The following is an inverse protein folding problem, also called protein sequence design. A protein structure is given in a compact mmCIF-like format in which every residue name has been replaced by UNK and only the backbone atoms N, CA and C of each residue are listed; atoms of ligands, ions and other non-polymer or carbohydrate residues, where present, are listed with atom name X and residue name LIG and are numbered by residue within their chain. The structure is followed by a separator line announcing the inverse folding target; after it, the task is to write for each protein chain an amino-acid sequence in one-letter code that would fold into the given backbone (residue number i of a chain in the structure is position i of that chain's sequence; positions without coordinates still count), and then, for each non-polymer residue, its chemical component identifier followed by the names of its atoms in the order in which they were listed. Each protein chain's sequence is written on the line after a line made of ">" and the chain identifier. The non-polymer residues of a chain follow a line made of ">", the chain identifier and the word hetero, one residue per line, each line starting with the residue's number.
data_IF_858790837016
#
_entry.id   IF_858790837016
#
_cell.length_a   1.000
_cell.length_b   1.000
_cell.length_c   1.000
_cell.angle_alpha   90.00
_cell.angle_beta   90.00
_cell.angle_gamma   90.00
#
_symmetry.space_group_name_H-M   'P 1'
#
loop_
_entity.id
_entity.type
_entity.pdbx_description
1 polymer ?
#
# COMPACT_ATOMS: atom_id res chain seq x y z
N UNK A 1 4.80 0.53 -25.42
CA UNK A 1 3.13 -0.20 -26.38
C UNK A 1 2.38 1.02 -26.17
N UNK A 2 1.71 1.10 -27.81
CA UNK A 2 1.20 2.77 -27.66
C UNK A 2 -0.59 2.85 -27.40
N UNK A 3 -1.01 3.24 -26.44
CA UNK A 3 -2.21 3.41 -25.86
C UNK A 3 -3.14 3.55 -26.85
N UNK A 4 -4.56 2.86 -26.39
CA UNK A 4 -5.43 3.13 -27.73
C UNK A 4 -6.29 4.57 -26.89
N UNK A 5 -5.90 5.51 -27.53
CA UNK A 5 -6.08 6.73 -27.18
C UNK A 5 -7.55 7.59 -28.23
N UNK A 6 -8.74 7.79 -28.13
CA UNK A 6 -9.91 8.43 -29.32
C UNK A 6 -9.98 9.52 -28.48
N UNK A 7 -9.22 10.50 -29.65
CA UNK A 7 -9.14 12.39 -29.13
C UNK A 7 -8.44 12.41 -27.94
N UNK A 8 -8.91 13.00 -26.98
CA UNK A 8 -8.56 13.56 -25.48
C UNK A 8 -8.29 12.23 -24.36
N UNK A 9 -9.43 11.06 -24.95
CA UNK A 9 -9.95 10.21 -24.11
C UNK A 9 -9.45 8.75 -24.32
N UNK A 10 -9.38 8.33 -22.93
CA UNK A 10 -8.79 6.90 -22.47
C UNK A 10 -10.86 6.55 -22.41
N UNK A 11 -10.63 5.65 -23.37
CA UNK A 11 -12.59 4.96 -22.86
C UNK A 11 -12.60 4.03 -22.17
N UNK A 12 -13.83 3.89 -22.00
CA UNK A 12 -14.68 3.32 -20.45
C UNK A 12 -14.15 1.73 -21.09
N UNK A 13 -13.63 1.09 -19.83
CA UNK A 13 -13.00 -0.38 -20.24
C UNK A 13 -11.94 -0.62 -21.59
N UNK A 14 -11.59 0.03 -21.71
CA UNK A 14 -10.47 0.30 -22.76
C UNK A 14 -9.69 -1.03 -22.75
N UNK A 15 -8.88 -1.17 -21.43
CA UNK A 15 -7.54 -2.03 -21.36
C UNK A 15 -8.26 -3.00 -20.07
N UNK A 16 -10.06 -3.53 -19.52
CA UNK A 16 -10.23 -4.31 -18.59
C UNK A 16 -9.30 -5.48 -18.94
N UNK A 17 -8.58 -5.88 -17.60
CA UNK A 17 -8.23 -7.40 -17.47
C UNK A 17 -7.04 -7.51 -18.63
N UNK A 18 -6.24 -6.39 -19.39
CA UNK A 18 -5.02 -6.42 -20.05
C UNK A 18 -3.70 -6.68 -19.39
N UNK A 19 -3.77 -7.86 -19.22
CA UNK A 19 -1.89 -8.33 -18.05
C UNK A 19 -1.19 -7.93 -18.74
N UNK A 20 -1.18 -7.32 -20.32
CA UNK A 20 0.34 -7.03 -21.02
C UNK A 20 0.67 -5.73 -20.24
N UNK A 21 -0.17 -4.61 -19.23
CA UNK A 21 0.36 -3.52 -18.63
C UNK A 21 1.29 -4.02 -17.68
N UNK A 22 2.12 -3.56 -17.62
CA UNK A 22 3.71 -3.64 -16.23
C UNK A 22 3.54 -1.94 -15.90
N UNK A 23 4.05 -0.91 -16.41
CA UNK A 23 4.29 0.21 -16.33
C UNK A 23 3.75 1.25 -17.75
N UNK A 24 2.75 1.86 -17.48
CA UNK A 24 2.38 3.08 -18.62
C UNK A 24 2.61 4.76 -18.12
N UNK A 25 2.89 5.22 -19.27
CA UNK A 25 2.81 6.27 -19.22
C UNK A 25 1.89 6.81 -19.82
N UNK A 26 0.69 7.85 -19.42
CA UNK A 26 -0.34 8.53 -20.05
C UNK A 26 -0.03 9.44 -20.57
N UNK A 27 -0.02 9.76 -22.24
CA UNK A 27 0.10 10.84 -23.05
C UNK A 27 -0.04 12.19 -22.67
N UNK A 28 0.24 13.40 -22.71
CA UNK A 28 -0.19 14.69 -22.27
C UNK A 28 -1.23 15.14 -22.90
N UNK A 29 -1.60 14.83 -24.11
CA UNK A 29 -2.92 14.85 -25.02
C UNK A 29 -4.26 14.09 -24.02
N UNK A 30 -3.75 13.11 -23.55
CA UNK A 30 -4.90 13.14 -22.85
C UNK A 30 -5.85 13.71 -21.59
N UNK A 31 -6.65 14.02 -21.33
CA UNK A 31 -7.68 14.60 -20.52
C UNK A 31 -8.94 13.76 -19.84
N UNK A 32 -8.77 12.90 -20.15
CA UNK A 32 -10.33 12.10 -19.44
C UNK A 32 -9.71 10.42 -19.38
N UNK A 33 -9.88 9.89 -18.67
CA UNK A 33 -9.88 8.30 -18.66
C UNK A 33 -11.37 7.98 -18.28
N UNK A 34 -12.30 7.29 -18.46
CA UNK A 34 -13.28 6.96 -18.14
C UNK A 34 -13.52 5.44 -17.16
N UNK A 35 -14.55 4.89 -16.80
CA UNK A 35 -15.05 3.92 -16.47
C UNK A 35 -14.02 3.11 -16.05
N UNK A 36 -13.95 2.13 -15.43
CA UNK A 36 -12.89 0.85 -15.66
C UNK A 36 -11.75 0.69 -16.19
N UNK A 37 -11.49 1.73 -16.85
CA UNK A 37 -10.57 1.71 -17.91
C UNK A 37 -9.61 1.21 -17.95
N UNK A 38 -8.36 0.76 -16.65
CA UNK A 38 -7.10 -0.14 -16.36
C UNK A 38 -7.92 -0.95 -15.73
N UNK A 39 -9.14 -1.34 -14.93
CA UNK A 39 -9.82 -2.63 -13.89
C UNK A 39 -9.46 -3.19 -14.49
N UNK A 40 -8.69 -4.69 -13.29
CA UNK A 40 -8.18 -5.78 -13.36
C UNK A 40 -6.89 -6.41 -14.23
N UNK A 41 -6.38 -5.09 -14.72
CA UNK A 41 -5.19 -5.40 -15.16
C UNK A 41 -4.02 -5.78 -14.20
N UNK A 42 -4.20 -6.45 -13.40
CA UNK A 42 -3.24 -7.67 -12.44
C UNK A 42 -1.78 -7.54 -12.47
N UNK A 43 -1.24 -7.14 -13.58
CA UNK A 43 0.44 -6.86 -13.69
C UNK A 43 0.92 -5.54 -14.11
N UNK A 44 0.10 -4.50 -13.72
CA UNK A 44 0.22 -3.27 -13.87
C UNK A 44 0.69 -2.48 -12.61
N UNK A 45 2.32 -2.19 -12.67
CA UNK A 45 2.66 -1.72 -11.59
C UNK A 45 2.89 -0.04 -11.05
N UNK A 46 2.71 0.17 -12.22
CA UNK A 46 3.40 1.68 -12.22
C UNK A 46 2.14 2.20 -13.27
N UNK A 47 2.08 3.90 -12.99
CA UNK A 47 1.38 4.71 -13.78
C UNK A 47 2.05 6.09 -13.73
N UNK A 48 2.26 6.33 -14.98
CA UNK A 48 2.85 8.25 -14.52
C UNK A 48 1.48 8.79 -15.54
N UNK A 49 0.52 9.28 -14.76
CA UNK A 49 -0.57 10.11 -15.54
C UNK A 49 0.15 12.30 -16.08
N UNK A 50 -0.40 12.20 -16.68
CA UNK A 50 -0.46 14.03 -17.27
C UNK A 50 -1.52 14.73 -16.35
N UNK A 51 -0.04 16.17 -16.17
CA UNK A 51 -0.88 17.01 -14.98
C UNK A 51 -1.94 17.66 -15.93
N UNK A 52 -2.66 17.13 -16.93
CA UNK A 52 -3.50 17.82 -17.68
C UNK A 52 -4.55 16.99 -17.97
N UNK A 53 -4.86 15.93 -16.71
CA UNK A 53 -6.14 15.15 -16.67
C UNK A 53 -7.63 15.81 -16.07
N UNK A 54 -8.45 16.43 -16.60
CA UNK A 54 -9.38 16.76 -16.23
C UNK A 54 -10.69 15.61 -15.65
N UNK A 55 -10.55 14.72 -15.85
CA UNK A 55 -11.60 13.40 -15.60
C UNK A 55 -10.68 12.43 -15.57
N UNK A 56 -11.17 11.69 -14.19
CA UNK A 56 -11.20 10.20 -13.90
C UNK A 56 -11.99 9.34 -13.51
N UNK A 57 -12.47 8.72 -14.01
CA UNK A 57 -13.89 7.62 -13.70
C UNK A 57 -13.77 7.10 -12.69
N UNK A 58 -15.06 6.53 -12.10
CA UNK A 58 -14.88 5.26 -11.56
C UNK A 58 -13.99 3.93 -11.49
N UNK A 59 -13.31 3.36 -10.87
CA UNK A 59 -13.23 2.09 -10.56
C UNK A 59 -12.08 1.70 -11.83
N UNK A 60 -11.24 3.16 -12.12
CA UNK A 60 -10.29 2.92 -12.94
C UNK A 60 -8.97 1.97 -13.16
N UNK A 61 -8.91 1.54 -11.43
CA UNK A 61 -7.66 0.57 -10.75
C UNK A 61 -8.52 -0.73 -10.05
N UNK A 62 -9.76 -0.56 -9.84
CA UNK A 62 -10.07 -1.76 -9.26
C UNK A 62 -9.66 -3.67 -9.85
N UNK A 63 -9.20 -4.37 -8.76
CA UNK A 63 -8.22 -5.64 -9.36
C UNK A 63 -7.43 -5.26 -9.65
N UNK A 64 -6.41 -4.15 -9.55
CA UNK A 64 -4.85 -3.88 -10.45
C UNK A 64 -4.18 -4.17 -8.96
N UNK A 65 -4.08 -5.55 -8.93
CA UNK A 65 -3.59 -5.93 -7.56
C UNK A 65 -1.82 -5.17 -7.08
N UNK A 66 -0.84 -5.36 -8.20
CA UNK A 66 0.47 -4.93 -8.78
C UNK A 66 0.40 -3.66 -8.69
N UNK A 67 -0.47 -2.81 -8.94
CA UNK A 67 -0.51 -1.43 -8.97
C UNK A 67 0.19 -0.87 -7.71
N UNK A 68 1.28 -0.38 -7.43
CA UNK A 68 1.89 -0.24 -6.09
C UNK A 68 2.27 1.42 -6.51
N UNK A 69 2.11 2.37 -7.47
CA UNK A 69 2.67 3.75 -7.87
C UNK A 69 1.65 4.36 -8.67
N UNK A 70 1.71 5.58 -8.30
CA UNK A 70 0.94 6.38 -9.43
C UNK A 70 1.14 7.73 -9.47
N UNK A 71 2.48 7.99 -10.68
CA UNK A 71 2.98 9.19 -10.52
C UNK A 71 1.83 10.12 -11.27
N UNK A 72 2.48 11.47 -10.96
CA UNK A 72 1.60 12.56 -11.66
C UNK A 72 2.98 13.64 -12.06
N UNK A 73 2.80 13.79 -13.47
CA UNK A 73 4.07 14.79 -14.17
C UNK A 73 4.11 16.14 -12.99
N UNK A 74 5.27 16.17 -12.62
CA UNK A 74 5.41 17.62 -12.66
C UNK A 74 5.49 17.98 -11.29
N UNK A 75 4.64 16.41 -10.22
CA UNK A 75 4.87 16.84 -9.00
C UNK A 75 6.27 16.35 -8.26
N UNK A 76 7.15 15.48 -9.18
CA UNK A 76 8.93 15.59 -8.69
C UNK A 76 9.16 16.92 -8.23
N UNK A 77 8.93 17.72 -8.93
CA UNK A 77 9.83 19.00 -8.39
C UNK A 77 9.20 20.08 -7.58
N UNK A 78 7.89 19.79 -6.54
CA UNK A 78 7.34 20.10 -5.66
C UNK A 78 8.03 19.06 -4.32
N UNK A 79 8.72 18.20 -4.33
CA UNK A 79 9.51 17.15 -2.82
C UNK A 79 10.45 16.87 -3.64
N UNK A 80 10.83 16.24 -2.65
CA UNK A 80 12.36 15.69 -2.61
C UNK A 80 11.80 14.05 -2.96
N UNK A 81 13.13 13.46 -3.47
CA UNK A 81 12.69 12.11 -3.79
C UNK A 81 12.42 11.05 -3.02
N UNK A 82 12.35 11.12 -1.44
CA UNK A 82 12.06 10.31 -0.83
C UNK A 82 10.93 10.56 -0.54
N UNK A 83 9.98 11.76 -0.45
CA UNK A 83 8.83 12.30 -0.10
C UNK A 83 7.61 11.61 -1.43
N UNK A 84 8.24 12.03 -2.63
CA UNK A 84 7.32 11.88 -3.57
C UNK A 84 6.90 10.22 -4.12
N UNK A 85 7.93 9.69 -3.28
CA UNK A 85 8.20 8.02 -3.69
C UNK A 85 6.82 7.66 -2.75
N UNK A 86 6.68 8.06 -1.70
CA UNK A 86 5.56 8.13 -0.94
C UNK A 86 4.60 8.42 -1.13
N UNK A 87 4.21 9.58 -1.71
CA UNK A 87 2.71 10.26 -2.26
C UNK A 87 2.64 9.34 -3.29
N UNK A 88 3.43 8.89 -4.50
CA UNK A 88 3.08 8.34 -5.12
C UNK A 88 2.31 6.81 -5.16
N UNK A 89 2.78 6.34 -3.79
CA UNK A 89 2.52 5.02 -2.97
C UNK A 89 0.85 5.15 -2.46
N UNK A 90 0.72 6.47 -1.62
CA UNK A 90 -0.53 7.01 -1.45
C UNK A 90 -1.72 6.88 -2.11
N UNK A 91 -1.13 7.61 -3.32
CA UNK A 91 -1.96 7.60 -4.43
C UNK A 91 -2.53 6.68 -4.84
N UNK A 92 -1.51 5.73 -5.10
CA UNK A 92 -2.22 4.54 -5.29
C UNK A 92 -2.98 3.63 -4.52
N UNK A 93 -2.37 3.84 -3.13
CA UNK A 93 -3.85 3.21 -2.36
C UNK A 93 -4.80 3.86 -2.72
N UNK A 94 -4.94 5.09 -2.33
CA UNK A 94 -6.46 6.09 -2.23
C UNK A 94 -7.19 6.07 -3.56
N UNK A 95 -6.96 5.38 -4.76
CA UNK A 95 -7.46 5.43 -6.25
C UNK A 95 -7.59 4.01 -6.01
N UNK A 96 -7.46 2.82 -5.49
CA UNK A 96 -7.86 1.80 -5.38
C UNK A 96 -8.71 1.18 -4.07
N UNK A 97 -8.35 1.90 -3.44
CA UNK A 97 -8.86 1.77 -1.99
C UNK A 97 -9.70 2.15 -1.30
N UNK A 98 -10.01 3.53 -1.54
CA UNK A 98 -10.96 4.75 -0.83
C UNK A 98 -11.84 5.27 -1.58
N UNK A 99 -12.76 4.88 -2.02
CA UNK A 99 -13.72 5.09 -2.43
C UNK A 99 -13.78 5.19 -3.77
N UNK A 100 -14.50 5.40 -4.61
CA UNK A 100 -15.38 5.42 -6.00
C UNK A 100 -14.61 6.26 -7.08
N UNK A 101 -14.19 7.87 -6.50
CA UNK A 101 -14.06 9.16 -7.19
C UNK A 101 -12.22 9.50 -6.91
N UNK A 102 -12.00 8.46 -7.89
CA UNK A 102 -10.55 8.29 -7.78
C UNK A 102 -9.68 9.91 -8.56
N UNK A 103 -10.67 11.08 -8.82
CA UNK A 103 -10.29 12.05 -9.19
C UNK A 103 -9.71 12.62 -8.33
N UNK A 104 -10.98 12.79 -7.40
CA UNK A 104 -10.60 14.25 -6.06
C UNK A 104 -9.39 13.64 -5.15
N UNK A 105 -8.32 12.76 -5.64
CA UNK A 105 -7.18 12.24 -5.15
C UNK A 105 -6.20 13.34 -6.07
N UNK A 106 -6.61 13.39 -6.65
CA UNK A 106 -5.16 14.16 -7.69
C UNK A 106 -5.21 15.87 -7.40
N UNK A 107 -6.23 15.98 -6.66
CA UNK A 107 -6.04 17.67 -5.86
C UNK A 107 -5.73 17.79 -5.26
N UNK A 108 -4.80 19.41 -4.68
CA UNK A 108 -3.92 19.32 -3.97
C UNK A 108 -2.94 18.05 -3.75
N UNK A 109 -2.48 17.55 -4.13
CA UNK A 109 -1.42 16.44 -3.75
C UNK A 109 -0.32 16.97 -3.15
N UNK A 110 -0.07 16.35 -1.80
CA UNK A 110 0.97 16.44 -0.65
C UNK A 110 0.36 17.37 0.17
N UNK A 111 -0.59 18.72 -0.26
CA UNK A 111 -1.70 19.67 1.19
C UNK A 111 -1.87 19.02 2.64
N UNK A 112 -1.69 19.98 3.22
CA UNK A 112 -2.33 19.44 4.49
C UNK A 112 -4.04 18.70 4.58
N UNK A 113 -4.33 19.66 3.64
CA UNK A 113 -5.84 19.04 3.24
C UNK A 113 -5.99 17.90 2.34
N UNK A 114 -4.77 17.67 2.01
CA UNK A 114 -4.88 15.99 1.33
C UNK A 114 -4.38 15.17 2.09
N UNK A 115 -3.25 15.08 2.88
CA UNK A 115 -3.29 14.27 4.26
C UNK A 115 -4.03 14.02 4.98
N UNK A 116 -4.95 15.26 5.74
CA UNK A 116 -6.03 14.96 6.39
C UNK A 116 -6.80 14.07 5.59
N UNK A 117 -7.17 14.61 4.86
CA UNK A 117 -8.82 13.57 4.02
C UNK A 117 -8.17 12.15 3.55
N UNK A 118 -6.42 11.81 3.13
CA UNK A 118 -6.27 10.48 3.00
C UNK A 118 -6.37 9.70 4.47
N UNK A 119 -5.65 10.42 5.32
CA UNK A 119 -5.72 9.77 6.55
C UNK A 119 -7.60 9.30 7.59
N UNK A 120 -8.20 10.43 6.89
CA UNK A 120 -9.87 10.01 7.34
C UNK A 120 -10.04 8.73 6.45
N UNK A 121 -9.77 8.66 5.35
CA UNK A 121 -10.13 7.77 4.15
C UNK A 121 -9.57 6.10 4.74
N UNK A 122 -8.22 6.65 5.16
CA UNK A 122 -7.58 5.22 5.61
C UNK A 122 -7.92 5.18 6.83
N UNK A 123 -8.68 5.81 8.18
CA UNK A 123 -9.19 5.26 9.21
C UNK A 123 -10.52 4.43 8.72
N UNK A 124 -11.36 4.83 7.53
CA UNK A 124 -12.25 4.12 7.22
C UNK A 124 -12.14 2.85 7.20
N UNK A 125 -10.74 3.06 5.71
CA UNK A 125 -10.91 1.46 5.39
C UNK A 125 -9.93 0.50 6.63
N UNK A 126 -9.30 1.13 7.50
CA UNK A 126 -8.61 -0.34 8.17
C UNK A 126 -9.68 -0.62 9.00
N UNK A 127 -10.98 0.05 9.25
CA UNK A 127 -12.39 -0.34 9.97
C UNK A 127 -13.46 -1.37 9.39
N UNK A 128 -12.70 -1.35 7.80
CA UNK A 128 -14.25 -1.83 7.09
C UNK A 128 -13.71 -3.97 7.24
N UNK A 129 -14.52 -4.41 7.34
CA UNK A 129 -14.37 -5.71 7.01
C UNK A 129 -13.22 -6.92 5.84
N UNK A 130 -12.76 -7.23 6.18
CA UNK A 130 -11.53 -8.14 5.10
C UNK A 130 -12.07 -8.71 4.08
N UNK A 131 -13.23 -9.38 4.23
CA UNK A 131 -14.02 -10.38 3.19
C UNK A 131 -14.82 -9.09 2.62
N UNK A 132 -14.59 -7.89 2.34
CA UNK A 132 -15.67 -6.72 1.82
C UNK A 132 -14.92 -6.70 0.47
N UNK A 133 -15.55 -7.23 -0.95
CA UNK A 133 -15.42 -6.91 -1.69
C UNK A 133 -14.92 -8.94 -2.55
N UNK A 134 -14.99 -9.52 -1.35
CA UNK A 134 -15.13 -11.21 -1.83
C UNK A 134 -16.41 -11.05 -2.39
N UNK A 135 -15.71 -11.85 -3.88
CA UNK A 135 -16.73 -12.36 -4.75
C UNK A 135 -16.56 -14.01 -4.94
N UNK A 136 -17.11 -15.13 -3.84
CA UNK A 136 -16.93 -16.49 -4.46
C UNK A 136 -17.31 -16.21 -6.53
N UNK A 137 -16.52 -16.89 -6.79
CA UNK A 137 -16.98 -17.74 -8.15
C UNK A 137 -17.74 -18.90 -8.88
N UNK A 138 -18.65 -18.48 -8.87
CA UNK A 138 -20.16 -19.06 -8.89
C UNK A 138 -19.55 -19.76 -10.50
N UNK A 139 -18.99 -20.75 -11.29
CA UNK A 139 -18.84 -21.53 -12.11
C UNK A 139 -19.55 -22.29 -11.43
N UNK A 140 -20.63 -22.76 -12.44
CA UNK A 140 -22.23 -23.24 -12.05
C UNK A 140 -21.69 -25.24 -11.69
N UNK A 141 -22.43 -25.30 -11.19
CA UNK A 141 -22.03 -26.89 -11.06
C UNK A 141 -21.75 -26.91 -9.66
N UNK A 142 -22.46 -28.53 -9.26
CA UNK A 142 -21.96 -28.44 -7.57
C UNK A 142 -20.76 -28.10 -6.87
N UNK A 143 -21.35 -26.90 -5.96
CA UNK A 143 -20.25 -25.95 -5.22
C UNK A 143 -19.73 -27.10 -3.87
N UNK A 144 -18.13 -27.26 -3.99
CA UNK A 144 -17.87 -27.40 -2.86
C UNK A 144 -17.33 -26.27 -1.82
N UNK A 145 -18.31 -25.90 -1.18
CA UNK A 145 -18.23 -24.61 0.15
C UNK A 145 -17.27 -24.76 0.66
N UNK A 146 -16.27 -26.16 0.85
CA UNK A 146 -14.91 -25.98 1.59
C UNK A 146 -13.88 -25.06 0.79
N UNK A 147 -13.84 -24.98 -0.63
CA UNK A 147 -12.93 -23.86 -0.99
C UNK A 147 -13.26 -22.51 -1.16
N UNK A 148 -14.21 -22.49 -1.05
CA UNK A 148 -15.14 -21.06 -1.28
C UNK A 148 -14.47 -20.20 0.42
N UNK A 149 -14.63 -20.88 1.37
CA UNK A 149 -14.09 -20.34 2.71
C UNK A 149 -13.01 -19.96 2.65
N UNK A 150 -11.74 -21.43 2.11
CA UNK A 150 -10.41 -20.91 2.28
C UNK A 150 -10.46 -19.78 1.35
N UNK A 151 -10.75 -20.08 -0.14
CA UNK A 151 -10.31 -18.68 -0.72
C UNK A 151 -10.81 -17.28 -0.48
N UNK A 152 -11.94 -16.94 0.75
CA UNK A 152 -12.15 -15.98 1.19
C UNK A 152 -11.12 -15.47 2.26
N UNK A 153 -10.90 -16.82 3.31
CA UNK A 153 -9.75 -16.27 4.19
C UNK A 153 -8.67 -15.93 3.99
N UNK A 154 -7.79 -16.82 2.64
CA UNK A 154 -6.84 -16.09 1.82
C UNK A 154 -7.00 -14.22 1.16
N UNK A 155 -8.44 -14.16 0.68
CA UNK A 155 -9.01 -12.78 0.62
C UNK A 155 -8.89 -11.89 1.56
N UNK A 156 -9.47 -12.03 2.78
CA UNK A 156 -8.95 -11.42 3.67
C UNK A 156 -7.96 -11.21 4.28
N UNK A 157 -6.73 -12.08 4.44
CA UNK A 157 -5.29 -12.12 5.02
C UNK A 157 -4.81 -10.71 3.69
N UNK A 158 -4.84 -11.20 2.22
CA UNK A 158 -4.53 -10.58 1.27
C UNK A 158 -4.95 -9.23 2.05
N UNK A 159 -5.88 -9.02 1.95
CA UNK A 159 -6.73 -7.21 2.31
C UNK A 159 -6.36 -6.59 3.65
N UNK A 160 -6.01 -7.48 5.00
CA UNK A 160 -4.92 -7.25 5.97
C UNK A 160 -4.03 -7.00 5.30
N UNK A 161 -2.78 -7.62 4.24
CA UNK A 161 -1.49 -7.39 4.01
C UNK A 161 -1.78 -5.35 3.07
N UNK A 162 -2.30 -5.54 2.69
CA UNK A 162 -2.88 -4.21 1.93
C UNK A 162 -2.74 -3.09 2.65
N UNK A 163 -3.73 -3.18 3.94
CA UNK A 163 -3.73 -2.18 4.64
C UNK A 163 -2.85 -1.77 6.01
N UNK A 164 -1.38 -3.03 5.94
CA UNK A 164 -0.48 -2.75 6.42
C UNK A 164 0.40 -2.18 5.83
N UNK A 165 0.32 -2.28 4.02
CA UNK A 165 1.08 -1.57 3.66
C UNK A 165 0.91 -0.22 3.34
N UNK A 166 -0.54 -0.07 3.34
CA UNK A 166 -1.29 1.57 3.07
C UNK A 166 -0.76 2.13 4.33
N UNK A 167 -0.67 1.59 5.74
CA UNK A 167 -0.22 1.98 6.67
C UNK A 167 1.21 2.51 7.07
N UNK A 168 2.15 2.01 6.50
CA UNK A 168 3.82 1.97 6.75
C UNK A 168 4.08 3.14 5.98
N UNK A 169 3.23 3.45 4.18
CA UNK A 169 3.34 3.99 3.53
C UNK A 169 3.39 5.48 3.77
N UNK A 170 2.12 5.60 4.39
CA UNK A 170 1.79 6.73 5.46
C UNK A 170 2.99 7.42 6.33
N UNK A 171 2.92 6.19 7.31
CA UNK A 171 4.01 6.66 8.62
C UNK A 171 5.31 7.07 8.26
N UNK A 172 6.19 6.50 6.87
CA UNK A 172 7.21 6.96 6.53
C UNK A 172 7.27 8.46 6.35
N UNK A 173 5.85 9.20 5.84
CA UNK A 173 5.83 10.49 6.15
C UNK A 173 5.66 11.40 6.81
N UNK A 174 5.53 10.55 8.32
CA UNK A 174 5.01 11.13 9.26
C UNK A 174 5.83 12.25 10.07
N UNK A 175 7.19 12.37 9.98
CA UNK A 175 8.00 13.33 10.06
C UNK A 175 8.10 14.49 9.74
N UNK A 176 7.43 14.59 8.65
CA UNK A 176 7.53 16.02 7.08
C UNK A 176 6.09 16.31 7.83
N UNK A 177 5.10 15.15 7.32
CA UNK A 177 4.05 15.49 7.79
C UNK A 177 3.23 14.83 8.89
N UNK A 178 2.97 15.46 10.25
CA UNK A 178 2.53 14.92 11.45
C UNK A 178 0.76 14.45 11.49
N UNK A 179 0.95 13.26 12.13
CA UNK A 179 -0.42 12.72 12.19
C UNK A 179 -0.55 12.53 14.11
N UNK A 180 -1.68 13.09 14.30
CA UNK A 180 -2.31 13.31 15.67
C UNK A 180 -2.25 11.68 16.87
N UNK A 181 -2.21 11.93 17.66
CA UNK A 181 -1.38 11.29 18.58
C UNK A 181 -2.66 9.96 18.95
N UNK A 182 -4.13 10.49 18.41
CA UNK A 182 -4.86 9.75 18.77
C UNK A 182 -5.15 8.41 17.67
N UNK A 183 -4.99 9.37 16.50
CA UNK A 183 -4.77 8.22 15.05
C UNK A 183 -3.60 7.38 15.10
N UNK A 184 -2.23 7.86 16.10
CA UNK A 184 -0.73 7.19 16.26
C UNK A 184 -1.60 5.84 16.65
N UNK A 185 -2.64 6.21 17.82
CA UNK A 185 -2.60 4.74 18.86
C UNK A 185 -3.42 3.59 18.05
N UNK A 186 -4.46 4.27 17.23
CA UNK A 186 -4.97 3.54 16.93
C UNK A 186 -4.54 2.48 15.41
N UNK A 187 -4.04 3.39 14.52
CA UNK A 187 -2.70 2.48 13.88
C UNK A 187 -1.60 1.43 14.22
N UNK A 188 -1.33 2.31 15.27
CA UNK A 188 -0.41 0.69 16.33
C UNK A 188 -1.03 -0.11 16.69
N UNK A 189 -2.32 -0.11 17.24
CA UNK A 189 -2.99 -0.71 17.84
C UNK A 189 -3.38 -1.94 16.49
N UNK A 190 -4.31 -1.29 15.10
CA UNK A 190 -4.38 -2.20 14.31
C UNK A 190 -2.85 -2.73 13.31
N UNK A 191 -1.66 -1.83 13.54
CA UNK A 191 -0.54 -2.90 12.84
C UNK A 191 -0.10 -4.10 13.92
N UNK A 192 -0.32 -3.90 15.44
CA UNK A 192 0.01 -5.01 16.10
C UNK A 192 -1.12 -6.00 16.09
N UNK A 193 -2.53 -5.83 15.83
CA UNK A 193 -3.24 -7.01 15.73
C UNK A 193 -3.38 -7.97 14.87
N UNK A 194 -2.35 -6.94 13.33
CA UNK A 194 -2.10 -7.55 12.51
C UNK A 194 -0.83 -7.86 12.06
N UNK A 195 -0.38 -8.64 12.88
CA UNK A 195 1.30 -9.22 13.26
C UNK A 195 1.46 -9.82 11.88
N UNK A 196 0.98 -10.99 11.70
CA UNK A 196 1.22 -12.04 10.62
C UNK A 196 0.77 -11.77 9.48
N UNK A 197 0.18 -10.76 8.75
CA UNK A 197 0.08 -9.83 8.32
C UNK A 197 1.49 -9.17 7.65
N UNK A 198 1.69 -8.40 8.72
CA UNK A 198 3.40 -7.08 9.14
C UNK A 198 4.37 -8.20 8.95
N UNK A 199 4.67 -9.26 9.64
CA UNK A 199 5.76 -10.34 9.31
C UNK A 199 6.12 -10.46 7.67
N UNK A 200 4.74 -10.54 7.03
CA UNK A 200 4.83 -11.08 5.76
C UNK A 200 4.96 -9.68 4.80
N UNK A 201 4.73 -8.67 4.99
CA UNK A 201 4.95 -7.49 4.40
C UNK A 201 6.15 -7.06 4.64
N UNK A 202 6.81 -7.35 5.71
CA UNK A 202 8.29 -7.41 6.12
C UNK A 202 9.43 -8.31 5.24
N UNK A 203 8.73 -9.45 5.12
CA UNK A 203 9.88 -10.28 4.18
C UNK A 203 9.80 -10.21 3.05
N UNK A 204 8.94 -9.67 2.32
CA UNK A 204 8.79 -9.23 1.04
C UNK A 204 9.58 -8.31 0.44
N UNK A 205 10.64 -8.57 -0.40
CA UNK A 205 11.89 -8.35 -1.33
C UNK A 205 11.23 -6.88 -1.99
N UNK A 206 11.05 -5.76 -0.96
CA UNK A 206 10.86 -4.69 -2.45
C UNK A 206 12.12 -3.94 -1.37
N UNK A 207 11.62 -2.33 -2.09
CA UNK A 207 13.09 -1.22 -1.93
C UNK A 207 12.66 -0.63 -0.42
N UNK A 208 11.38 -0.82 -0.32
CA UNK A 208 11.31 -0.36 1.65
C UNK A 208 11.21 -0.83 2.44
N UNK A 209 11.45 -2.31 2.53
CA UNK A 209 11.84 -3.04 3.77
C UNK A 209 12.36 -2.39 4.68
N UNK A 210 13.42 -1.55 4.58
CA UNK A 210 14.42 -0.75 5.20
C UNK A 210 13.46 -0.04 5.90
N UNK A 211 12.67 0.93 5.55
CA UNK A 211 12.03 1.82 6.01
C UNK A 211 11.16 1.46 7.06
N UNK A 212 10.30 0.20 6.30
CA UNK A 212 9.69 -0.35 7.24
C UNK A 212 9.52 -0.81 8.26
N UNK A 213 10.93 -1.69 8.29
CA UNK A 213 11.45 -2.34 9.40
C UNK A 213 11.36 -0.94 11.10
N UNK A 214 12.16 0.02 10.24
CA UNK A 214 12.67 1.12 10.71
C UNK A 214 11.39 1.80 11.31
N UNK A 215 10.56 2.12 10.23
CA UNK A 215 9.04 2.60 11.10
C UNK A 215 8.66 1.43 12.47
N UNK A 216 8.52 0.57 12.28
CA UNK A 216 7.71 -0.44 12.89
C UNK A 216 8.93 -0.15 14.31
N UNK A 217 9.77 0.17 14.72
CA UNK A 217 11.00 0.01 15.59
C UNK A 217 10.74 1.46 16.50
N UNK A 218 11.19 2.65 15.34
CA UNK A 218 10.62 3.67 15.89
C UNK A 218 9.02 3.93 16.96
N UNK A 219 8.02 3.73 15.90
CA UNK A 219 6.72 3.94 16.42
C UNK A 219 6.24 2.95 17.49
N UNK A 220 7.27 1.95 17.85
CA UNK A 220 6.73 1.14 19.31
C UNK A 220 5.48 -0.06 17.72
N UNK A 221 5.66 0.48 16.67
CA UNK A 221 4.41 -1.25 16.62
C UNK A 221 4.73 -1.97 16.47
N UNK A 222 5.68 -2.57 16.32
CA UNK A 222 5.90 -4.28 17.27
C UNK A 222 6.02 -4.45 18.48
N UNK A 223 5.33 -5.24 19.52
CA UNK A 223 5.60 -5.88 20.84
C UNK A 223 7.17 -5.90 20.81
N UNK A 224 7.96 -5.97 21.98
CA UNK A 224 9.10 -6.21 22.32
C UNK A 224 9.88 -7.63 22.30
N UNK A 225 8.46 -8.63 22.81
CA UNK A 225 8.63 -9.90 22.82
C UNK A 225 8.16 -10.44 21.33
N UNK A 226 7.99 -9.56 20.35
CA UNK A 226 7.63 -10.43 19.10
C UNK A 226 8.97 -9.39 18.30
N UNK A 227 9.78 -8.63 18.55
CA UNK A 227 10.95 -7.88 18.01
C UNK A 227 11.77 -9.18 18.03
N UNK A 228 12.00 -10.00 18.77
CA UNK A 228 13.29 -11.14 18.70
C UNK A 228 12.99 -12.22 17.65
N UNK A 229 11.44 -12.56 17.57
CA UNK A 229 11.09 -13.64 16.43
C UNK A 229 11.30 -12.67 15.02
N UNK A 230 10.71 -10.99 15.44
CA UNK A 230 11.37 -10.85 13.65
C UNK A 230 12.72 -10.95 13.47
N UNK A 231 13.70 -11.13 13.94
CA UNK A 231 15.34 -11.48 13.90
C UNK A 231 15.44 -12.39 13.03
N UNK A 232 14.51 -13.38 13.85
CA UNK A 232 14.64 -15.02 13.37
C UNK A 232 13.98 -15.15 11.59
N UNK A 233 13.01 -14.46 11.68
CA UNK A 233 12.47 -13.99 10.39
C UNK A 233 12.81 -13.61 9.12
N UNK A 234 13.88 -12.31 9.41
CA UNK A 234 13.79 -11.46 8.69
C UNK A 234 14.84 -12.67 7.43
N UNK A 235 15.15 -12.30 5.95
CA UNK A 235 16.09 -13.11 5.08
C UNK A 235 17.51 -12.48 6.06
N UNK A 236 18.63 -13.54 5.53
CA UNK A 236 19.88 -13.25 6.24
C UNK A 236 20.94 -11.89 5.61
N UNK A 237 20.00 -11.73 4.32
CA UNK A 237 20.69 -10.51 3.44
C UNK A 237 20.22 -9.11 4.09
N UNK A 238 19.24 -9.05 5.60
CA UNK A 238 18.69 -7.98 5.77
C UNK A 238 19.59 -7.45 7.20
N UNK A 239 21.33 -7.59 7.44
CA UNK A 239 22.32 -7.45 8.33
C UNK A 239 21.97 -6.39 9.00
N UNK A 240 22.32 -4.92 8.36
CA UNK A 240 21.39 -3.84 8.89
C UNK A 240 20.17 -4.13 9.58
N UNK A 241 19.47 -4.52 9.07
CA UNK A 241 17.95 -4.59 9.98
C UNK A 241 17.72 -5.23 11.34
N UNK A 242 18.57 -6.68 11.16
CA UNK A 242 18.87 -7.51 12.46
C UNK A 242 19.48 -6.52 13.54
N UNK A 243 20.40 -5.77 13.35
CA UNK A 243 21.15 -4.84 13.80
C UNK A 243 20.62 -3.36 14.37
N UNK A 244 19.85 -3.11 13.60
CA UNK A 244 18.73 -1.77 13.94
C UNK A 244 17.93 -2.32 15.04
N UNK A 245 17.27 -3.53 14.98
CA UNK A 245 16.50 -4.19 15.78
C UNK A 245 17.50 -4.71 17.13
N UNK A 246 18.22 -5.09 17.18
CA UNK A 246 19.38 -5.49 18.22
C UNK A 246 19.64 -4.17 19.29
N UNK A 247 20.45 -3.44 18.51
CA UNK A 247 20.25 -2.41 18.66
C UNK A 247 19.35 -1.62 20.22
N UNK A 248 18.05 -1.44 19.04
CA UNK A 248 16.99 -1.03 19.90
C UNK A 248 16.33 -2.41 21.03
N UNK A 249 16.48 -3.23 21.27
CA UNK A 249 16.45 -3.99 22.23
C UNK A 249 17.50 -4.25 23.55
N UNK A 250 18.81 -3.94 22.77
CA UNK A 250 19.74 -3.16 24.16
C UNK A 250 19.21 -1.94 24.90
N UNK A 251 18.80 -0.94 23.97
CA UNK A 251 18.23 0.73 24.63
C UNK A 251 17.39 -0.18 25.61
N UNK A 252 16.04 -0.71 25.31
CA UNK A 252 15.14 -1.24 25.50
C UNK A 252 15.50 -1.78 27.21
N UNK A 253 16.49 -2.96 27.10
CA UNK A 253 16.50 -3.75 28.14
C UNK A 253 17.21 -3.74 29.17
N UNK A 254 18.13 -2.44 29.12
CA UNK A 254 19.00 -1.72 30.06
C UNK A 254 19.71 -3.17 30.63
N UNK A 255 20.76 -3.79 30.28
CA UNK A 255 21.99 -4.80 30.61
C UNK A 255 21.52 -6.67 31.39
N UNK A 256 20.23 -6.55 30.67
CA UNK A 256 19.91 -8.63 30.44
C UNK A 256 20.81 -8.84 29.20
N UNK A 257 21.36 -9.78 29.86
CA UNK A 257 22.57 -10.51 28.13
C UNK A 257 21.52 -11.06 27.27
N UNK A 258 21.01 -10.23 26.08
CA UNK A 258 20.32 -10.49 25.34
C UNK A 258 21.29 -11.79 24.46
N UNK A 259 22.09 -11.83 24.35
CA UNK A 259 23.50 -12.32 23.27
C UNK A 259 23.26 -13.91 23.50
N UNK A 260 23.09 -14.46 24.90
CA UNK A 260 23.02 -15.85 25.33
C UNK A 260 21.40 -16.84 24.64
N UNK A 261 20.84 -15.92 24.02
CA UNK A 261 19.74 -16.62 23.59
C UNK A 261 19.68 -17.20 22.02
N UNK A 262 20.67 -16.34 21.47
CA UNK A 262 21.07 -16.35 19.79
C UNK A 262 22.10 -17.14 19.61
N UNK A 263 22.19 -18.86 19.36
CA UNK A 263 22.94 -19.53 19.30
C UNK A 263 23.35 -19.05 17.49
N UNK A 264 24.76 -18.50 17.38
CA UNK A 264 25.24 -18.04 15.94
C UNK A 264 25.67 -19.43 15.43
#
# INVERSE_FOLDING_TARGET
>A
MQLKIDGDTIAKKAYLGDNTLIDIDIPEDVKRIEDWAFAQCGRLKSILLSDNIEYIGRNIFAGCDALDEIRVYGLECAFDGYTITYISQMLAAAMKYFGYNAGEWLKDIGSSAWFDNWDASCDSYIKEQDDIGFMPFLAGGEEDYSDSEHERMLYSYNTRKRKVKTLLRRLALKKAFPINDYRMSAWREYLNSAYEPLVDVLKEDNIHVHDDVRICVDEGVIMLNNMKSLINILPEKCVELRAIIMNYLENVNGDEDIWNEFEI
#
